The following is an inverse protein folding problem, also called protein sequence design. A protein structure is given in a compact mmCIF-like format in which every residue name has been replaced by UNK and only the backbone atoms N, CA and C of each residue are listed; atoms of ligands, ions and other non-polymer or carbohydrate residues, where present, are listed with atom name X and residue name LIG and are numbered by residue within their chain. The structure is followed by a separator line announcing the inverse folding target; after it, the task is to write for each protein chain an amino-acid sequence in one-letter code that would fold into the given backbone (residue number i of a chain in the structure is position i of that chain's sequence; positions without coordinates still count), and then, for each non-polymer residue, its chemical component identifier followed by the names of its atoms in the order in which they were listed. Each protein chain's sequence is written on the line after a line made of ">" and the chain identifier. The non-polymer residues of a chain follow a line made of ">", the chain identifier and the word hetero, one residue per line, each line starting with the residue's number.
data_IF_715794687856
#
_entry.id   IF_715794687856
#
_cell.length_a   1.000
_cell.length_b   1.000
_cell.length_c   1.000
_cell.angle_alpha   90.00
_cell.angle_beta   90.00
_cell.angle_gamma   90.00
#
_symmetry.space_group_name_H-M   'P 1'
#
loop_
_entity.id
_entity.type
_entity.pdbx_description
1 polymer ?
#
# COMPACT_ATOMS: atom_id res chain seq x y z
N UNK A 1 -7.91 -16.91 -39.09
CA UNK A 1 -7.55 -15.53 -38.08
C UNK A 1 -8.51 -15.89 -36.77
N UNK A 2 -8.29 -16.50 -35.98
CA UNK A 2 -9.29 -16.35 -34.86
C UNK A 2 -8.68 -15.16 -33.84
N UNK A 3 -9.66 -13.83 -33.63
CA UNK A 3 -9.25 -12.87 -32.93
C UNK A 3 -9.59 -13.57 -31.46
N UNK A 4 -8.22 -14.02 -30.48
CA UNK A 4 -8.73 -14.24 -28.80
C UNK A 4 -8.97 -12.54 -28.59
N UNK A 5 -10.21 -12.21 -28.34
CA UNK A 5 -10.54 -11.60 -27.66
C UNK A 5 -10.27 -11.99 -25.61
N UNK A 6 -8.82 -11.30 -25.34
CA UNK A 6 -9.02 -11.44 -24.06
C UNK A 6 -9.94 -10.11 -23.66
N UNK A 7 -11.03 -10.81 -22.90
CA UNK A 7 -11.68 -10.03 -21.87
C UNK A 7 -11.21 -9.97 -20.71
N UNK A 8 -10.44 -8.61 -20.46
CA UNK A 8 -9.71 -8.26 -19.21
C UNK A 8 -10.90 -8.46 -18.12
N UNK A 9 -10.72 -8.94 -17.46
CA UNK A 9 -11.74 -9.13 -16.25
C UNK A 9 -10.79 -8.64 -15.08
N UNK A 10 -11.79 -7.06 -15.56
CA UNK A 10 -11.33 -6.23 -14.19
C UNK A 10 -12.21 -6.94 -12.69
N UNK A 11 -11.06 -7.79 -11.83
CA UNK A 11 -11.75 -8.00 -10.98
C UNK A 11 -12.09 -6.59 -10.19
N UNK A 12 -13.35 -6.72 -9.88
CA UNK A 12 -13.94 -5.60 -9.43
C UNK A 12 -13.31 -6.55 -7.61
N UNK A 13 -12.75 -6.01 -7.19
CA UNK A 13 -12.26 -6.62 -5.65
C UNK A 13 -13.22 -5.91 -4.84
N UNK A 14 -13.61 -6.45 -4.03
CA UNK A 14 -14.15 -5.67 -2.94
C UNK A 14 -12.95 -5.68 -2.04
N UNK A 15 -12.75 -4.62 -1.33
CA UNK A 15 -11.42 -4.81 -0.42
C UNK A 15 -12.21 -4.63 0.53
N UNK A 16 -11.33 -5.20 2.19
CA UNK A 16 -12.49 -5.64 3.69
C UNK A 16 -11.09 -4.39 4.11
N UNK A 17 -11.41 -3.80 5.55
CA UNK A 17 -10.48 -2.73 6.19
C UNK A 17 -9.98 -3.64 7.46
N UNK A 18 -9.01 -4.63 7.56
CA UNK A 18 -8.66 -5.46 8.91
C UNK A 18 -7.89 -4.73 9.27
N UNK A 19 -7.21 -5.14 11.13
CA UNK A 19 -5.92 -4.80 11.68
C UNK A 19 -5.93 -5.72 12.33
N UNK A 20 -4.71 -6.76 12.57
CA UNK A 20 -4.21 -7.24 13.32
C UNK A 20 -2.39 -7.51 13.58
N UNK A 21 -2.45 -8.15 14.82
CA UNK A 21 -1.19 -7.94 15.14
C UNK A 21 -0.49 -9.61 15.24
N UNK A 22 0.64 -9.53 14.47
CA UNK A 22 1.08 -11.42 13.81
C UNK A 22 2.64 -11.15 13.59
N UNK A 23 3.39 -12.17 14.00
CA UNK A 23 4.46 -12.56 14.05
C UNK A 23 5.08 -13.01 12.33
N UNK A 24 6.51 -12.80 11.86
CA UNK A 24 6.71 -12.38 10.70
C UNK A 24 7.89 -13.60 10.52
N UNK A 25 8.16 -14.53 11.86
CA UNK A 25 9.25 -14.99 11.55
C UNK A 25 9.49 -16.04 10.36
N UNK A 26 8.48 -16.64 9.41
CA UNK A 26 8.27 -17.41 8.72
C UNK A 26 8.59 -16.67 7.12
N UNK A 27 9.04 -15.51 7.06
CA UNK A 27 9.59 -14.54 6.00
C UNK A 27 10.52 -13.63 6.52
N UNK A 28 10.88 -13.81 7.32
CA UNK A 28 12.16 -12.96 7.50
C UNK A 28 13.43 -13.95 7.30
N UNK A 29 14.21 -13.15 6.05
CA UNK A 29 14.93 -13.87 5.90
C UNK A 29 16.59 -14.14 7.06
N UNK A 30 17.23 -15.41 7.11
CA UNK A 30 18.44 -15.59 8.14
C UNK A 30 18.97 -14.28 9.00
N UNK A 31 18.84 -12.88 8.23
CA UNK A 31 19.60 -12.55 8.84
C UNK A 31 19.03 -11.11 9.47
N UNK A 32 17.94 -11.51 9.72
CA UNK A 32 16.88 -10.25 10.64
C UNK A 32 16.77 -11.15 11.95
N UNK A 33 16.70 -10.77 13.25
CA UNK A 33 16.67 -11.92 14.57
C UNK A 33 14.60 -12.11 14.25
N UNK A 34 14.36 -12.72 14.71
CA UNK A 34 13.24 -13.36 14.94
C UNK A 34 12.56 -12.55 16.65
N UNK A 35 10.90 -12.85 16.39
CA UNK A 35 10.72 -12.31 17.77
C UNK A 35 11.35 -12.77 18.85
N UNK A 36 11.52 -12.11 20.15
CA UNK A 36 12.11 -12.34 21.45
C UNK A 36 10.52 -12.72 22.12
N UNK A 37 10.15 -13.89 22.53
CA UNK A 37 8.50 -14.01 23.04
C UNK A 37 9.13 -13.89 24.28
N UNK A 38 10.12 -13.84 24.90
CA UNK A 38 9.87 -13.87 26.62
C UNK A 38 9.45 -12.61 26.77
N UNK A 39 9.63 -11.44 25.67
CA UNK A 39 8.93 -10.10 25.95
C UNK A 39 7.15 -9.93 25.99
N UNK A 40 6.65 -11.66 25.77
CA UNK A 40 5.24 -11.07 25.61
C UNK A 40 4.18 -10.70 26.81
N UNK A 41 3.41 -10.19 26.77
CA UNK A 41 2.53 -10.10 25.24
C UNK A 41 2.95 -8.85 25.22
N UNK A 42 2.54 -8.81 23.13
CA UNK A 42 2.76 -8.26 22.23
C UNK A 42 1.28 -7.34 21.77
N UNK A 43 1.24 -6.22 22.83
CA UNK A 43 -0.33 -5.35 22.87
C UNK A 43 0.20 -3.96 21.82
N UNK A 44 -1.41 -4.10 20.21
CA UNK A 44 -1.58 -2.79 20.10
C UNK A 44 -2.75 -2.35 20.19
N UNK A 45 -2.80 -0.93 20.79
CA UNK A 45 -4.07 -0.39 20.44
C UNK A 45 -4.61 0.83 19.39
N UNK A 46 -5.30 0.44 19.20
CA UNK A 46 -5.92 1.08 17.47
C UNK A 46 -7.05 2.49 18.57
N UNK A 47 -7.22 3.41 17.49
CA UNK A 47 -8.19 4.61 18.12
C UNK A 47 -8.25 5.46 16.91
N UNK A 48 -9.56 5.89 16.92
CA UNK A 48 -9.93 7.00 16.01
C UNK A 48 -10.12 6.58 14.72
N UNK A 49 -10.95 5.36 14.55
CA UNK A 49 -11.56 4.90 13.32
C UNK A 49 -12.12 5.74 12.30
N UNK A 50 -11.96 5.91 10.83
CA UNK A 50 -12.48 6.48 10.39
C UNK A 50 -12.48 6.04 8.55
N UNK A 51 -13.41 5.72 8.18
CA UNK A 51 -13.27 5.34 6.96
C UNK A 51 -14.27 6.08 6.04
N UNK A 52 -13.86 6.70 4.55
CA UNK A 52 -14.60 6.87 3.71
C UNK A 52 -14.41 6.41 2.28
N UNK A 53 -15.34 5.31 1.64
CA UNK A 53 -14.90 4.48 0.70
C UNK A 53 -16.30 4.23 0.55
N UNK A 54 -16.24 3.69 -1.48
CA UNK A 54 -17.31 3.18 -1.75
C UNK A 54 -17.51 1.77 -1.34
N UNK A 55 -18.95 1.59 -1.03
CA UNK A 55 -19.56 0.81 -0.22
C UNK A 55 -20.09 0.03 -1.37
N UNK A 56 -19.67 -2.01 -1.88
CA UNK A 56 -20.49 -2.58 -2.86
C UNK A 56 -21.93 -2.62 -2.52
N UNK A 57 -22.65 -2.15 -3.56
CA UNK A 57 -24.11 -2.50 -3.05
C UNK A 57 -24.93 -1.58 -3.88
N UNK A 58 -24.31 -0.17 -3.67
CA UNK A 58 -24.82 1.07 -4.64
C UNK A 58 -23.77 1.10 -5.31
N UNK A 59 -24.01 2.18 -6.26
CA UNK A 59 -23.28 3.30 -6.76
C UNK A 59 -22.62 4.37 -5.47
N UNK A 60 -21.67 5.13 -5.89
CA UNK A 60 -21.23 5.67 -4.67
C UNK A 60 -22.10 6.76 -4.46
N UNK A 61 -23.33 6.41 -3.91
CA UNK A 61 -24.57 7.73 -3.58
C UNK A 61 -25.04 7.61 -2.48
N UNK A 62 -24.62 6.32 -0.77
CA UNK A 62 -24.71 5.81 -0.51
C UNK A 62 -24.46 6.21 0.65
N UNK A 63 -23.15 6.72 0.68
CA UNK A 63 -22.35 7.12 2.28
C UNK A 63 -20.76 7.30 2.05
N UNK A 64 -20.27 7.53 1.27
CA UNK A 64 -19.27 8.48 1.28
C UNK A 64 -18.79 9.12 -0.14
N UNK A 65 -17.33 9.74 -0.05
CA UNK A 65 -16.76 10.62 -1.15
C UNK A 65 -16.24 9.89 -2.02
N UNK A 66 -16.19 9.91 -3.14
CA UNK A 66 -15.27 9.09 -4.12
C UNK A 66 -13.68 10.64 -4.44
N UNK A 67 -13.55 12.31 -4.21
CA UNK A 67 -12.87 12.72 -4.51
C UNK A 67 -11.68 12.77 -4.19
N UNK A 68 -11.17 11.27 -3.43
CA UNK A 68 -10.00 10.68 -2.79
C UNK A 68 -9.19 10.28 -3.95
N UNK A 69 -10.20 9.63 -4.85
CA UNK A 69 -9.46 8.91 -6.38
C UNK A 69 -9.30 10.09 -7.41
N UNK A 70 -8.87 11.03 -7.44
CA UNK A 70 -8.78 11.94 -8.07
C UNK A 70 -8.29 13.16 -7.79
N UNK A 71 -7.88 12.87 -6.30
CA UNK A 71 -6.70 14.17 -5.26
C UNK A 71 -5.01 13.80 -5.91
N UNK A 72 -4.69 14.99 -6.12
CA UNK A 72 -3.35 14.91 -6.39
C UNK A 72 -2.72 15.73 -5.53
N UNK A 73 -1.70 15.23 -4.71
CA UNK A 73 -1.01 16.67 -3.49
C UNK A 73 -0.65 17.57 -4.04
N UNK A 74 -0.71 18.91 -3.51
CA UNK A 74 -0.89 20.50 -3.90
C UNK A 74 0.87 20.66 -3.67
N UNK A 75 1.32 21.80 -3.77
CA UNK A 75 2.48 22.10 -2.96
C UNK A 75 3.28 21.99 -2.22
N UNK A 76 2.01 22.24 -0.94
CA UNK A 76 2.25 21.77 0.38
C UNK A 76 2.46 20.84 0.52
N UNK A 77 1.85 19.92 0.25
CA UNK A 77 1.17 18.08 0.38
C UNK A 77 2.92 17.62 -0.54
N UNK A 78 2.86 18.80 -1.50
CA UNK A 78 4.39 17.97 -2.06
C UNK A 78 6.16 17.81 -1.22
N UNK A 79 5.61 19.22 -0.77
CA UNK A 79 6.79 20.08 0.26
C UNK A 79 6.62 18.60 1.23
N UNK A 80 6.01 18.71 1.95
CA UNK A 80 6.16 17.66 2.84
C UNK A 80 6.13 15.70 2.66
N UNK A 81 5.90 15.57 1.38
CA UNK A 81 6.39 14.26 1.09
C UNK A 81 7.95 14.16 1.05
N UNK A 82 8.37 14.90 0.28
CA UNK A 82 9.47 15.58 -0.11
C UNK A 82 10.41 15.41 1.29
N UNK A 83 10.35 16.38 2.19
CA UNK A 83 10.62 15.89 3.52
C UNK A 83 10.63 14.74 4.48
N UNK A 84 10.01 14.03 4.22
CA UNK A 84 9.17 13.13 5.17
C UNK A 84 10.23 11.91 4.23
N UNK A 85 10.54 12.00 2.69
CA UNK A 85 11.49 10.92 2.30
C UNK A 85 13.12 11.25 2.32
N UNK A 86 13.08 12.61 2.00
CA UNK A 86 14.86 13.09 2.84
C UNK A 86 15.39 12.82 4.17
N UNK A 87 14.14 13.15 5.22
CA UNK A 87 14.63 12.54 6.47
C UNK A 87 14.19 11.01 7.20
N UNK A 88 13.26 10.32 6.50
CA UNK A 88 12.67 9.09 7.50
C UNK A 88 13.12 7.99 6.16
N UNK A 89 13.17 8.22 4.81
CA UNK A 89 12.90 6.75 4.15
C UNK A 89 14.14 6.15 4.09
N UNK A 90 14.12 4.85 4.48
CA UNK A 90 15.35 3.31 4.62
C UNK A 90 15.43 2.93 3.54
N UNK A 91 14.12 2.34 2.25
CA UNK A 91 14.30 2.14 1.44
C UNK A 91 13.28 2.61 0.39
N UNK A 92 13.33 2.77 -1.28
CA UNK A 92 12.98 2.88 -2.27
C UNK A 92 12.82 1.78 -3.11
N UNK A 93 11.83 1.00 -3.65
CA UNK A 93 12.23 0.14 -4.60
C UNK A 93 12.60 0.35 -6.08
N UNK A 94 12.28 1.61 -6.33
CA UNK A 94 12.36 2.28 -7.28
C UNK A 94 13.82 2.57 -7.61
N UNK A 95 15.05 2.55 -6.77
CA UNK A 95 15.82 2.97 -6.45
C UNK A 95 16.93 1.75 -6.43
N UNK A 96 15.96 0.50 -6.34
CA UNK A 96 16.82 -0.75 -5.98
C UNK A 96 17.09 -1.61 -7.50
N UNK A 97 18.06 -0.91 -7.97
CA UNK A 97 18.82 -1.77 -9.62
C UNK A 97 18.81 -3.26 -8.94
N UNK A 98 19.20 -3.99 -7.97
CA UNK A 98 19.87 -4.75 -8.07
C UNK A 98 18.64 -5.69 -7.68
N UNK A 99 17.55 -5.67 -7.05
CA UNK A 99 16.63 -6.47 -7.10
C UNK A 99 15.52 -6.19 -8.70
N UNK A 100 15.67 -5.06 -9.07
CA UNK A 100 15.25 -5.02 -11.11
C UNK A 100 16.52 -4.85 -11.68
N UNK A 101 17.30 -6.15 -12.07
CA UNK A 101 18.57 -5.86 -13.33
C UNK A 101 18.13 -5.56 -14.68
N UNK A 102 16.82 -6.07 -14.60
CA UNK A 102 16.11 -6.19 -16.18
C UNK A 102 15.71 -4.53 -16.15
N UNK A 103 15.87 -3.71 -15.35
CA UNK A 103 15.29 -2.51 -15.43
C UNK A 103 13.64 -2.00 -14.34
N UNK A 104 13.66 -0.97 -13.92
CA UNK A 104 12.84 -0.48 -13.25
C UNK A 104 11.22 -0.73 -13.17
N UNK A 105 10.54 -1.05 -12.43
CA UNK A 105 9.16 -0.71 -13.00
C UNK A 105 8.37 0.16 -13.67
N UNK A 106 7.68 0.09 -14.65
CA UNK A 106 7.56 2.07 -15.15
C UNK A 106 6.75 2.94 -15.07
N UNK A 107 6.24 2.57 -13.51
CA UNK A 107 5.66 3.53 -12.63
C UNK A 107 6.72 4.72 -11.91
N UNK A 108 8.03 3.63 -11.91
CA UNK A 108 8.99 4.75 -11.41
C UNK A 108 9.54 5.67 -12.35
N UNK A 109 9.19 6.03 -13.17
CA UNK A 109 9.20 6.83 -14.22
C UNK A 109 8.30 8.36 -14.07
N UNK A 110 7.60 8.01 -13.23
CA UNK A 110 6.41 8.88 -13.38
C UNK A 110 6.53 10.18 -12.38
N UNK A 111 7.79 10.11 -11.82
CA UNK A 111 7.80 11.13 -10.88
C UNK A 111 8.79 12.43 -11.55
#
# INVERSE_FOLDING_TARGET
>A
MARRSLALLLASSLALMAAAVASADSWLYDKFNTVDWSAAPFVVSYRGYSANACVSGGACGGGGDDGWMSKQPDDAEWGTIRWAESNYMRYNYCDDGWRFPQGLPPECSRS
#
